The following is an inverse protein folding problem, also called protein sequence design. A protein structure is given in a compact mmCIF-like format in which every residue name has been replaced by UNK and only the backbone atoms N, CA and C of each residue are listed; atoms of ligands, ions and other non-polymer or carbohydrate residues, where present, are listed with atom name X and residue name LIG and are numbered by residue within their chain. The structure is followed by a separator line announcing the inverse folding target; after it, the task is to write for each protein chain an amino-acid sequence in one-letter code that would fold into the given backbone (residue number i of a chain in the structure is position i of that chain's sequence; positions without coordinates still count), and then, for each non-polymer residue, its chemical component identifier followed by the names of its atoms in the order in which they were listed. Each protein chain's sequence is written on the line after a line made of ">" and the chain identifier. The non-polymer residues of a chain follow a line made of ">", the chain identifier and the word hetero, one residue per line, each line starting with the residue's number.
data_IF_502035886449
#
_entry.id   IF_502035886449
#
_cell.length_a   1.000
_cell.length_b   1.000
_cell.length_c   1.000
_cell.angle_alpha   90.00
_cell.angle_beta   90.00
_cell.angle_gamma   90.00
#
_symmetry.space_group_name_H-M   'P 1'
#
loop_
_entity.id
_entity.type
_entity.pdbx_description
1 polymer ?
#
# COMPACT_ATOMS: atom_id res chain seq x y z
N UNK A 1 -47.15 -46.44 -23.18
CA UNK A 1 -45.79 -45.48 -22.66
C UNK A 1 -45.51 -43.96 -22.98
N UNK A 2 -46.95 -43.57 -22.96
CA UNK A 2 -46.93 -41.64 -22.91
C UNK A 2 -47.10 -41.53 -20.83
N UNK A 3 -47.55 -42.22 -20.15
CA UNK A 3 -48.16 -41.72 -18.94
C UNK A 3 -46.35 -42.10 -18.12
N UNK A 4 -46.05 -43.07 -18.42
CA UNK A 4 -44.76 -42.88 -17.63
C UNK A 4 -43.85 -41.78 -18.12
N UNK A 5 -43.34 -41.19 -18.88
CA UNK A 5 -42.71 -40.57 -20.15
C UNK A 5 -42.91 -39.30 -19.16
N UNK A 6 -43.92 -38.93 -19.22
CA UNK A 6 -44.64 -37.81 -18.01
C UNK A 6 -44.67 -37.74 -16.69
N UNK A 7 -44.49 -39.05 -15.70
CA UNK A 7 -43.90 -38.65 -14.98
C UNK A 7 -42.59 -38.58 -14.40
N UNK A 8 -41.54 -39.13 -15.32
CA UNK A 8 -40.45 -38.42 -15.30
C UNK A 8 -40.18 -37.17 -15.43
N UNK A 9 -40.87 -36.38 -16.55
CA UNK A 9 -40.81 -35.04 -16.83
C UNK A 9 -41.48 -34.07 -15.79
N UNK A 10 -42.00 -34.29 -15.11
CA UNK A 10 -42.71 -33.81 -13.80
C UNK A 10 -41.76 -33.80 -12.72
N UNK A 11 -41.41 -34.98 -12.43
CA UNK A 11 -40.29 -34.79 -11.50
C UNK A 11 -39.05 -34.19 -11.65
N UNK A 12 -38.74 -34.05 -13.02
CA UNK A 12 -37.19 -33.67 -13.13
C UNK A 12 -37.29 -31.95 -12.51
N UNK A 13 -38.67 -31.33 -12.67
CA UNK A 13 -39.14 -29.83 -12.35
C UNK A 13 -38.88 -29.39 -11.15
N UNK A 14 -39.32 -30.68 -10.27
CA UNK A 14 -39.52 -30.27 -8.75
C UNK A 14 -38.23 -30.72 -7.89
N UNK A 15 -37.10 -30.52 -8.32
CA UNK A 15 -35.73 -30.12 -7.80
C UNK A 15 -35.17 -28.73 -8.24
N UNK A 16 -35.77 -27.50 -7.79
CA UNK A 16 -34.75 -26.78 -7.85
C UNK A 16 -33.76 -26.78 -6.68
N UNK A 17 -32.78 -27.25 -7.69
CA UNK A 17 -31.19 -27.64 -6.59
C UNK A 17 -31.22 -26.35 -6.21
N UNK A 18 -31.04 -25.88 -4.86
CA UNK A 18 -30.92 -24.74 -3.82
C UNK A 18 -29.57 -24.30 -4.20
N UNK A 19 -28.95 -23.64 -5.15
CA UNK A 19 -27.59 -23.32 -5.50
C UNK A 19 -27.66 -22.48 -3.81
N UNK A 20 -26.66 -23.51 -2.97
CA UNK A 20 -25.78 -22.67 -2.06
C UNK A 20 -24.97 -21.47 -2.87
N UNK A 21 -25.16 -20.57 -2.54
CA UNK A 21 -24.27 -19.47 -2.79
C UNK A 21 -23.31 -19.70 -1.24
N UNK A 22 -21.85 -20.25 -2.15
CA UNK A 22 -20.38 -20.76 -1.50
C UNK A 22 -20.38 -19.11 -0.53
N UNK A 23 -20.44 -18.56 0.69
CA UNK A 23 -19.76 -17.80 1.26
C UNK A 23 -18.43 -18.01 1.39
N UNK A 24 -17.10 -17.49 1.04
CA UNK A 24 -16.21 -17.53 1.30
C UNK A 24 -16.27 -16.97 2.53
N UNK A 25 -15.61 -18.12 3.59
CA UNK A 25 -15.80 -17.62 5.05
C UNK A 25 -14.41 -16.04 5.21
N UNK A 26 -14.63 -15.25 5.98
CA UNK A 26 -13.35 -14.66 6.34
C UNK A 26 -13.16 -15.09 7.57
N UNK A 27 -12.04 -15.45 7.54
CA UNK A 27 -11.17 -15.45 8.53
C UNK A 27 -10.61 -14.39 9.62
N UNK A 28 -10.78 -13.88 10.78
CA UNK A 28 -11.08 -13.15 11.52
C UNK A 28 -9.30 -12.65 12.19
N UNK A 29 -8.36 -11.96 12.28
CA UNK A 29 -7.01 -11.99 13.43
C UNK A 29 -7.21 -10.89 13.66
N UNK A 30 -6.80 -10.92 15.37
CA UNK A 30 -6.68 -9.21 16.02
C UNK A 30 -5.15 -9.40 16.59
N UNK A 31 -5.37 -9.16 17.93
CA UNK A 31 -4.29 -8.97 18.92
C UNK A 31 -3.58 -10.09 19.57
N UNK A 32 -4.83 -11.10 19.71
CA UNK A 32 -4.98 -12.32 20.11
C UNK A 32 -4.47 -13.18 19.33
N UNK A 33 -4.29 -13.13 18.18
CA UNK A 33 -3.72 -13.92 17.25
C UNK A 33 -1.87 -13.23 16.94
N UNK A 34 -1.66 -12.30 17.05
CA UNK A 34 -0.21 -11.75 17.31
C UNK A 34 0.22 -10.55 16.46
N UNK A 35 -1.04 -10.24 15.75
CA UNK A 35 -1.44 -8.95 15.20
C UNK A 35 -0.66 -8.23 16.25
N UNK A 36 0.15 -6.72 15.74
CA UNK A 36 0.42 -5.98 16.62
C UNK A 36 -0.86 -4.91 17.10
N UNK A 37 -1.59 -4.86 16.04
CA UNK A 37 -2.48 -3.96 16.54
C UNK A 37 -3.75 -4.28 15.60
N UNK A 38 -5.07 -4.09 16.05
CA UNK A 38 -6.34 -4.36 15.13
C UNK A 38 -6.33 -3.08 14.14
N UNK A 39 -5.92 -1.98 14.57
CA UNK A 39 -5.72 -0.86 13.85
C UNK A 39 -4.29 -1.12 12.53
N UNK A 40 -4.90 -1.52 11.27
CA UNK A 40 -3.94 -1.74 10.11
C UNK A 40 -4.41 -1.08 8.87
N UNK A 41 -3.58 -0.22 8.65
CA UNK A 41 -3.39 1.38 7.55
C UNK A 41 -2.85 0.70 6.07
N UNK A 42 -1.95 -0.39 6.32
CA UNK A 42 -1.21 -0.71 4.84
C UNK A 42 -0.97 -2.39 4.99
N UNK A 43 -0.91 -3.04 3.62
CA UNK A 43 -0.10 -3.99 3.84
C UNK A 43 0.18 -4.53 2.53
N UNK A 44 1.25 -5.63 2.36
CA UNK A 44 1.95 -5.84 1.44
C UNK A 44 2.80 -7.01 1.47
N UNK A 45 2.48 -8.16 0.17
CA UNK A 45 3.12 -9.10 0.31
C UNK A 45 4.67 -9.25 -0.40
N UNK A 46 5.64 -9.73 0.71
CA UNK A 46 6.94 -10.24 -0.27
C UNK A 46 7.36 -11.18 -0.79
N UNK A 47 8.42 -10.63 -1.81
CA UNK A 47 8.71 -11.97 -2.82
C UNK A 47 8.41 -13.52 -2.26
N UNK A 48 8.61 -13.94 -1.12
CA UNK A 48 8.62 -15.83 0.00
C UNK A 48 7.15 -15.38 0.60
N UNK A 49 6.32 -14.47 0.16
CA UNK A 49 4.78 -14.92 0.38
C UNK A 49 4.80 -14.59 1.38
N UNK A 50 4.75 -13.73 2.39
CA UNK A 50 5.00 -13.20 3.36
C UNK A 50 4.52 -11.99 3.47
N UNK A 51 3.04 -11.72 4.05
CA UNK A 51 2.47 -10.70 4.63
C UNK A 51 2.64 -10.01 5.81
N UNK A 52 3.11 -8.52 5.29
CA UNK A 52 3.54 -7.45 5.62
C UNK A 52 2.27 -6.33 6.34
N UNK A 53 2.21 -5.83 7.48
CA UNK A 53 1.18 -5.57 7.79
C UNK A 53 1.61 -4.37 8.56
N UNK A 54 1.23 -2.62 8.06
CA UNK A 54 1.63 -1.74 8.88
C UNK A 54 0.47 -1.19 10.21
N UNK A 55 0.75 -1.58 11.20
CA UNK A 55 -0.49 -1.04 12.46
C UNK A 55 0.23 0.09 13.34
N UNK A 56 -1.31 0.47 14.30
CA UNK A 56 -0.78 1.32 15.04
C UNK A 56 -0.02 1.30 16.29
N UNK A 57 0.75 0.10 16.00
CA UNK A 57 1.49 -0.70 17.28
C UNK A 57 2.39 -1.58 17.33
N UNK A 58 3.30 -1.28 15.89
CA UNK A 58 4.38 -1.90 14.94
C UNK A 58 3.83 -2.77 13.92
N UNK A 59 5.28 -3.23 13.26
CA UNK A 59 5.01 -3.90 12.07
C UNK A 59 5.00 -5.37 12.40
N UNK A 60 3.13 -5.97 11.65
CA UNK A 60 3.41 -7.50 12.07
C UNK A 60 4.03 -8.33 10.21
N UNK A 61 4.43 -9.53 10.47
CA UNK A 61 4.62 -9.96 9.66
C UNK A 61 4.46 -11.98 9.60
N UNK A 62 2.95 -12.20 8.39
CA UNK A 62 2.17 -13.17 8.50
C UNK A 62 2.15 -13.94 7.25
N UNK A 63 2.92 -15.60 8.22
CA UNK A 63 3.30 -16.60 7.29
C UNK A 63 2.34 -17.71 6.56
N UNK A 64 1.19 -17.12 6.85
CA UNK A 64 -0.33 -17.79 6.68
C UNK A 64 -0.81 -18.37 7.87
N UNK A 65 -0.31 -18.73 9.12
CA UNK A 65 -0.40 -19.43 10.05
C UNK A 65 0.13 -18.34 11.42
N UNK A 66 0.95 -17.90 11.29
CA UNK A 66 1.05 -17.32 12.69
C UNK A 66 1.82 -15.77 12.41
N UNK A 67 1.74 -14.80 12.88
CA UNK A 67 2.16 -13.17 13.91
C UNK A 67 3.69 -13.45 13.98
N UNK A 68 4.42 -13.27 13.40
CA UNK A 68 5.70 -12.44 14.07
C UNK A 68 5.64 -10.86 14.15
N UNK A 69 5.32 -9.77 15.20
CA UNK A 69 5.56 -8.50 15.33
C UNK A 69 6.78 -8.33 15.80
N UNK A 70 6.95 -6.99 14.86
CA UNK A 70 8.21 -5.78 15.75
C UNK A 70 7.41 -4.81 16.20
N UNK A 71 8.46 -4.10 17.14
CA UNK A 71 7.88 -2.64 17.48
C UNK A 71 9.00 -2.32 18.17
N UNK A 72 8.76 -1.40 19.49
CA UNK A 72 9.97 -0.63 19.81
C UNK A 72 10.87 -1.87 21.38
N UNK A 73 10.41 -2.73 21.37
CA UNK A 73 11.69 -4.07 22.17
C UNK A 73 12.53 -4.88 21.15
N UNK A 74 12.14 -4.88 20.01
CA UNK A 74 12.88 -5.24 18.44
C UNK A 74 13.67 -3.84 17.86
N UNK A 75 13.60 -2.32 18.28
CA UNK A 75 14.28 -1.75 17.68
C UNK A 75 13.66 -1.18 16.77
N UNK A 76 12.10 -0.42 16.64
CA UNK A 76 11.62 0.57 16.19
C UNK A 76 11.74 1.59 17.37
N UNK A 77 11.91 2.82 16.90
CA UNK A 77 12.57 3.97 17.55
C UNK A 77 10.59 4.31 17.37
N UNK A 78 9.82 3.91 16.71
CA UNK A 78 8.14 4.26 16.43
C UNK A 78 7.55 3.25 16.27
N UNK A 79 6.24 3.16 17.22
CA UNK A 79 5.33 1.92 16.81
C UNK A 79 4.37 2.66 15.79
N UNK A 80 4.11 3.39 15.60
CA UNK A 80 3.00 3.75 14.66
C UNK A 80 3.43 3.88 13.19
N UNK A 81 2.76 2.76 12.80
CA UNK A 81 3.71 2.88 10.83
C UNK A 81 2.15 2.89 10.25
N UNK A 82 2.20 4.02 9.45
CA UNK A 82 1.13 4.00 8.94
C UNK A 82 1.24 3.44 6.91
N UNK A 83 2.24 3.09 6.67
CA UNK A 83 2.25 2.80 5.57
C UNK A 83 3.94 2.11 5.05
N UNK A 84 3.31 0.68 4.27
CA UNK A 84 4.29 -0.37 3.98
C UNK A 84 4.51 -0.81 2.39
N UNK A 85 6.07 -0.84 2.18
CA UNK A 85 6.37 -1.45 0.64
C UNK A 85 7.31 -1.72 0.58
N UNK A 86 7.20 -2.86 -0.58
CA UNK A 86 7.94 -3.82 -0.89
C UNK A 86 9.59 -3.57 -2.00
N UNK A 87 10.77 -3.19 -1.26
CA UNK A 87 11.76 -3.27 -2.58
C UNK A 87 12.07 -4.16 -3.12
N UNK A 88 12.88 -3.50 -4.62
CA UNK A 88 13.37 -4.34 -5.56
C UNK A 88 14.51 -5.20 -5.13
N UNK A 89 15.06 -4.73 -3.71
CA UNK A 89 16.02 -5.70 -3.30
C UNK A 89 15.34 -6.30 -2.07
N UNK A 90 13.98 -6.60 -1.98
CA UNK A 90 13.37 -7.60 -1.27
C UNK A 90 13.11 -7.17 0.29
N UNK A 91 13.70 -6.03 0.33
CA UNK A 91 13.75 -5.06 1.71
C UNK A 91 11.91 -4.78 1.94
N UNK A 92 11.51 -4.88 3.00
CA UNK A 92 10.38 -3.97 3.26
C UNK A 92 10.52 -2.71 3.89
N UNK A 93 10.32 -1.80 3.67
CA UNK A 93 10.42 -0.56 3.83
C UNK A 93 9.07 0.04 4.34
N UNK A 94 9.08 1.24 5.03
CA UNK A 94 7.89 1.22 6.09
C UNK A 94 8.02 2.53 6.35
N UNK A 95 7.02 3.68 6.83
CA UNK A 95 6.67 5.17 7.37
C UNK A 95 6.16 4.94 8.82
N UNK A 96 6.41 5.75 9.74
CA UNK A 96 6.31 6.02 10.60
C UNK A 96 5.61 7.50 10.95
N UNK A 97 4.36 7.51 11.64
CA UNK A 97 4.19 8.90 11.46
C UNK A 97 5.15 10.58 11.97
N UNK A 98 6.09 9.51 13.04
CA UNK A 98 6.83 10.46 13.60
C UNK A 98 8.82 10.62 13.83
N UNK A 99 8.98 9.38 13.05
CA UNK A 99 10.32 8.94 13.40
C UNK A 99 10.64 8.76 11.39
N UNK A 100 10.21 9.02 10.43
CA UNK A 100 10.11 8.74 9.04
C UNK A 100 10.43 7.31 8.35
N UNK A 101 11.17 7.18 7.45
CA UNK A 101 11.10 5.98 6.89
C UNK A 101 12.32 5.10 7.23
N UNK A 102 11.58 3.35 7.30
CA UNK A 102 12.91 2.56 8.11
C UNK A 102 12.89 1.60 7.09
N UNK A 103 13.76 0.27 7.31
CA UNK A 103 13.76 -0.27 6.22
C UNK A 103 14.55 -2.07 7.25
N UNK A 104 13.31 -3.07 6.83
CA UNK A 104 13.54 -3.92 6.84
C UNK A 104 14.39 -4.60 6.33
N UNK A 105 15.61 -5.57 6.31
CA UNK A 105 15.97 -6.57 6.14
C UNK A 105 16.79 -7.58 6.87
N UNK A 106 16.67 -8.87 6.44
CA UNK A 106 17.39 -9.98 7.24
C UNK A 106 17.41 -9.76 8.51
N UNK A 107 16.33 -9.62 9.08
CA UNK A 107 15.71 -9.33 10.45
C UNK A 107 16.49 -8.06 11.67
N UNK A 108 17.00 -7.42 10.45
CA UNK A 108 17.39 -6.11 10.86
C UNK A 108 16.50 -4.77 10.61
N UNK A 109 16.13 -4.16 11.52
CA UNK A 109 15.41 -2.56 11.36
C UNK A 109 16.21 -1.62 11.75
N UNK A 110 16.43 -0.68 10.24
CA UNK A 110 16.82 0.46 10.30
C UNK A 110 16.34 1.55 9.83
N UNK A 111 16.67 3.01 10.51
CA UNK A 111 16.15 3.95 9.81
C UNK A 111 16.85 4.35 8.21
N UNK A 112 16.06 4.21 7.41
CA UNK A 112 16.77 4.58 5.96
C UNK A 112 17.75 6.31 5.73
N UNK A 113 19.00 6.04 6.10
CA UNK A 113 19.15 7.55 5.74
C UNK A 113 19.11 8.39 4.60
N UNK A 114 19.10 9.70 4.48
CA UNK A 114 18.10 10.22 3.40
C UNK A 114 19.44 11.61 3.95
N UNK A 115 20.20 11.88 2.21
CA UNK A 115 21.48 12.67 2.11
C UNK A 115 20.92 14.06 2.78
N UNK A 116 21.69 14.78 3.34
CA UNK A 116 21.51 16.14 3.76
C UNK A 116 19.53 16.63 3.76
N UNK A 117 19.13 15.72 4.53
CA UNK A 117 17.38 16.36 5.03
C UNK A 117 17.14 16.96 5.83
N UNK A 118 16.37 17.84 6.46
CA UNK A 118 15.93 17.82 7.18
C UNK A 118 14.40 16.35 7.49
N UNK A 119 14.32 16.63 9.02
CA UNK A 119 13.40 15.34 9.20
C UNK A 119 11.90 15.24 8.12
N UNK A 120 11.99 13.72 7.93
CA UNK A 120 11.16 13.49 6.56
C UNK A 120 10.03 12.88 7.49
N UNK A 121 8.65 13.49 7.88
CA UNK A 121 7.04 12.77 7.97
C UNK A 121 6.17 12.48 7.28
N UNK A 122 6.54 11.38 6.68
CA UNK A 122 5.96 10.59 4.99
C UNK A 122 4.49 10.73 5.56
N UNK A 123 3.23 9.96 4.93
CA UNK A 123 1.97 9.76 5.02
C UNK A 123 2.19 8.58 4.39
N UNK A 124 3.29 8.30 3.08
CA UNK A 124 2.90 7.10 2.31
C UNK A 124 4.31 7.00 1.64
N UNK A 125 4.60 5.36 1.45
CA UNK A 125 5.70 5.36 0.83
C UNK A 125 5.16 4.20 -0.45
N UNK A 126 5.68 4.91 -1.95
CA UNK A 126 5.70 3.72 -3.09
C UNK A 126 6.82 3.51 -3.61
N UNK A 127 7.29 2.05 -4.01
CA UNK A 127 8.47 1.34 -4.47
C UNK A 127 7.86 1.67 -5.90
N UNK A 128 9.00 1.71 -7.11
CA UNK A 128 9.52 1.67 -8.49
C UNK A 128 10.60 1.50 -8.56
N UNK A 129 11.15 0.16 -8.76
CA UNK A 129 12.77 -0.42 -8.74
C UNK A 129 13.48 0.22 -7.53
N UNK A 130 14.18 0.88 -7.80
CA UNK A 130 15.19 1.12 -6.60
C UNK A 130 15.58 2.42 -6.23
N UNK A 131 13.85 3.12 -6.63
CA UNK A 131 13.22 4.69 -6.33
C UNK A 131 12.12 4.55 -5.41
N UNK A 132 12.14 4.86 -4.14
CA UNK A 132 11.40 5.11 -2.98
C UNK A 132 10.58 6.56 -4.00
N UNK A 133 9.29 6.49 -3.68
CA UNK A 133 8.38 7.77 -3.71
C UNK A 133 7.36 7.72 -2.81
N UNK A 134 7.70 9.37 -2.09
CA UNK A 134 7.27 9.32 -0.45
C UNK A 134 6.28 10.41 -0.70
N UNK A 135 5.43 10.98 0.09
CA UNK A 135 4.49 12.02 0.29
C UNK A 135 4.12 12.33 1.56
N UNK A 136 3.67 13.56 1.89
CA UNK A 136 2.69 13.77 2.71
C UNK A 136 1.47 15.20 2.41
N UNK A 137 0.92 15.86 3.19
CA UNK A 137 0.21 16.74 2.63
C UNK A 137 0.98 17.93 1.87
N UNK A 138 2.53 17.79 2.49
CA UNK A 138 3.02 18.82 2.42
C UNK A 138 3.76 18.63 1.47
N UNK A 139 4.24 17.81 0.78
CA UNK A 139 5.35 17.68 -0.19
C UNK A 139 4.98 15.96 -0.61
N UNK A 140 6.10 16.31 -1.78
CA UNK A 140 6.35 14.84 -2.92
C UNK A 140 7.54 14.56 -3.07
N UNK A 141 8.70 14.01 -3.17
CA UNK A 141 9.67 13.60 -2.87
C UNK A 141 9.72 12.18 -3.86
N UNK A 142 10.82 11.61 -4.32
CA UNK A 142 11.84 10.96 -4.45
C UNK A 142 12.63 10.43 -4.11
N UNK A 143 13.24 9.37 -3.59
CA UNK A 143 14.43 8.93 -2.77
C UNK A 143 15.06 7.57 -3.45
N UNK A 144 16.55 8.73 -4.29
CA UNK A 144 16.95 7.36 -5.15
C UNK A 144 18.61 7.40 -5.07
N UNK A 145 19.04 6.34 -4.18
CA UNK A 145 20.74 6.06 -3.48
C UNK A 145 20.86 7.05 -2.69
N UNK A 146 19.96 7.38 -1.57
CA UNK A 146 19.73 8.82 -0.51
C UNK A 146 19.85 9.18 -0.91
N UNK A 147 19.85 10.08 -2.29
CA UNK A 147 19.65 11.17 -2.83
C UNK A 147 18.16 11.23 -2.61
N UNK A 148 17.87 12.87 -2.37
CA UNK A 148 16.36 13.21 -2.82
C UNK A 148 16.06 14.19 -3.93
N UNK A 149 15.51 13.92 -4.31
CA UNK A 149 14.90 14.94 -5.52
C UNK A 149 13.24 15.11 -4.94
N UNK A 150 13.26 16.42 -5.32
CA UNK A 150 11.94 17.46 -4.16
C UNK A 150 10.95 17.75 -5.93
N UNK A 151 9.60 17.39 -5.87
CA UNK A 151 8.59 17.47 -6.98
C UNK A 151 8.12 18.73 -6.50
N UNK A 152 7.65 18.30 -5.61
CA UNK A 152 6.80 19.96 -4.33
C UNK A 152 7.00 19.74 -3.14
N UNK A 153 6.84 20.99 -2.27
CA UNK A 153 7.30 21.22 -1.02
C UNK A 153 6.55 22.55 -0.57
N UNK A 154 5.87 22.41 -0.30
CA UNK A 154 5.21 23.52 0.58
C UNK A 154 6.15 24.26 1.70
N UNK A 155 6.67 23.75 2.91
CA UNK A 155 7.56 24.11 3.39
C UNK A 155 9.03 25.42 2.79
N UNK A 156 9.02 24.98 1.39
CA UNK A 156 9.86 25.74 0.60
C UNK A 156 9.36 26.77 -0.20
N UNK A 157 8.34 26.61 -0.64
CA UNK A 157 7.59 27.37 -1.68
C UNK A 157 8.02 26.96 -3.08
N UNK A 158 7.94 25.45 -2.97
CA UNK A 158 8.66 24.87 -4.16
C UNK A 158 7.49 24.02 -4.98
N UNK A 159 6.94 24.89 -5.56
CA UNK A 159 5.96 23.68 -7.03
C UNK A 159 6.81 23.43 -7.79
N UNK A 160 8.03 22.64 -7.86
CA UNK A 160 8.66 22.25 -9.04
C UNK A 160 7.69 21.54 -10.34
N UNK A 161 8.01 20.24 -10.35
CA UNK A 161 7.88 19.52 -11.37
C UNK A 161 6.31 18.58 -10.94
N UNK A 162 5.29 19.30 -9.99
CA UNK A 162 4.14 18.93 -9.44
C UNK A 162 3.47 20.21 -9.54
N UNK A 163 2.13 20.21 -9.84
CA UNK A 163 1.17 21.27 -9.99
C UNK A 163 0.74 22.41 -8.33
N UNK A 164 0.64 23.15 -9.24
CA UNK A 164 0.14 24.23 -7.74
C UNK A 164 -0.88 24.06 -7.37
N UNK A 165 -1.39 24.51 -5.70
CA UNK A 165 -2.46 24.59 -5.17
C UNK A 165 -3.22 23.11 -5.12
N UNK A 166 -2.68 21.94 -5.26
CA UNK A 166 -2.78 20.46 -5.42
C UNK A 166 -2.82 19.90 -4.12
N UNK A 167 -4.10 19.42 -3.40
CA UNK A 167 -3.79 18.13 -2.15
C UNK A 167 -3.56 16.37 -3.04
N UNK A 168 -2.58 16.58 -2.49
CA UNK A 168 -2.05 15.05 -2.91
C UNK A 168 -2.38 14.12 -1.86
N UNK A 169 -3.62 13.16 -2.13
CA UNK A 169 -4.12 11.81 -1.31
C UNK A 169 -3.54 10.71 -1.63
N UNK A 170 -2.71 10.26 -2.46
CA UNK A 170 -1.85 8.85 -2.57
C UNK A 170 -1.05 9.07 -3.74
N UNK A 171 -0.47 7.97 -3.91
CA UNK A 171 0.57 7.66 -4.77
C UNK A 171 -0.06 5.97 -4.89
N UNK A 172 0.71 5.81 -6.35
CA UNK A 172 0.26 4.05 -6.52
C UNK A 172 1.41 3.99 -7.56
N UNK A 173 1.82 2.75 -7.38
CA UNK A 173 2.68 2.64 -8.77
C UNK A 173 1.98 1.49 -9.52
N UNK A 174 1.98 1.56 -10.88
CA UNK A 174 1.09 0.90 -11.64
C UNK A 174 1.86 0.69 -13.14
N UNK A 175 1.63 -0.31 -13.92
CA UNK A 175 2.23 -0.12 -15.18
C UNK A 175 2.70 1.01 -16.05
N UNK A 176 1.42 1.96 -15.92
CA UNK A 176 1.85 3.36 -16.33
C UNK A 176 2.65 3.96 -15.77
N UNK A 177 3.02 3.73 -14.78
CA UNK A 177 4.15 5.03 -13.64
C UNK A 177 3.62 4.81 -12.19
N UNK A 178 4.03 5.97 -11.83
CA UNK A 178 3.78 6.90 -10.35
C UNK A 178 2.42 7.21 -11.06
N UNK A 179 1.28 7.47 -10.56
CA UNK A 179 0.12 7.96 -10.32
C UNK A 179 -0.19 8.35 -9.12
N UNK A 180 -0.16 10.05 -8.95
CA UNK A 180 -0.49 10.73 -7.80
C UNK A 180 -2.45 10.82 -8.69
N UNK A 181 -3.48 10.41 -6.80
CA UNK A 181 -4.23 10.82 -6.87
C UNK A 181 -4.41 11.96 -6.01
N UNK A 182 -4.74 13.09 -6.80
CA UNK A 182 -4.80 14.78 -6.63
C UNK A 182 -6.66 15.48 -5.69
N UNK A 183 -6.85 16.39 -5.30
CA UNK A 183 -7.97 17.04 -5.60
C UNK A 183 -8.69 17.48 -6.71
N UNK A 184 -7.93 17.59 -7.94
CA UNK A 184 -8.18 18.41 -9.45
C UNK A 184 -7.85 16.59 -10.28
N UNK A 185 -7.88 15.12 -9.72
CA UNK A 185 -7.75 13.79 -10.66
C UNK A 185 -6.95 13.49 -10.52
N UNK A 186 -6.32 12.50 -11.80
CA UNK A 186 -5.00 11.78 -11.62
C UNK A 186 -4.07 12.53 -12.33
N UNK A 187 -2.44 12.14 -11.80
CA UNK A 187 -1.52 12.77 -12.57
C UNK A 187 -0.45 11.15 -12.54
N UNK A 188 0.15 11.09 -14.00
CA UNK A 188 1.23 10.61 -13.90
C UNK A 188 2.56 10.89 -13.97
N UNK A 189 3.66 10.55 -13.39
CA UNK A 189 5.11 10.89 -13.53
C UNK A 189 5.31 10.32 -14.84
N UNK A 190 6.15 11.55 -15.50
CA UNK A 190 6.88 11.41 -17.14
C UNK A 190 7.67 12.08 -17.16
N UNK A 191 8.74 11.70 -17.23
CA UNK A 191 10.34 12.48 -17.75
C UNK A 191 10.43 13.85 -16.28
N UNK A 192 10.44 12.81 -15.05
CA UNK A 192 10.52 13.43 -14.16
C UNK A 192 9.27 14.52 -13.76
N UNK A 193 8.52 14.49 -14.47
CA UNK A 193 7.02 15.60 -14.20
C UNK A 193 5.74 15.11 -14.25
N UNK A 194 4.96 15.50 -13.05
CA UNK A 194 3.73 14.78 -13.28
C UNK A 194 2.32 15.46 -14.00
N UNK A 195 2.09 14.86 -14.89
CA UNK A 195 1.07 15.46 -15.92
C UNK A 195 -0.07 14.67 -15.64
N UNK A 196 -1.22 16.05 -15.95
CA UNK A 196 -2.62 15.40 -15.73
C UNK A 196 -3.00 14.48 -16.94
N UNK A 197 -3.64 13.11 -16.25
CA UNK A 197 -4.25 11.79 -16.83
C UNK A 197 -5.50 12.68 -17.57
N UNK A 198 -5.37 13.07 -19.10
CA UNK A 198 -6.78 12.68 -19.49
C UNK A 198 -7.41 11.80 -19.99
N UNK A 199 -8.73 11.33 -19.15
CA UNK A 199 -9.22 10.58 -19.84
C UNK A 199 -10.41 10.97 -20.95
N UNK A 200 -10.33 10.99 -22.44
CA UNK A 200 -11.31 11.18 -23.56
C UNK A 200 -12.48 10.51 -22.99
N UNK A 201 -12.72 9.79 -21.85
CA UNK A 201 -14.33 8.97 -21.59
C UNK A 201 -14.99 9.47 -21.83
N UNK A 202 -15.45 10.77 -21.98
CA UNK A 202 -17.14 11.46 -22.14
C UNK A 202 -17.66 12.33 -23.05
N UNK A 203 -17.03 12.13 -24.20
CA UNK A 203 -17.25 12.42 -25.28
C UNK A 203 -17.89 11.74 -26.68
N UNK A 204 -18.74 10.89 -26.28
CA UNK A 204 -20.22 10.39 -27.11
C UNK A 204 -21.24 10.97 -26.72
#
# INVERSE_FOLDING_TARGET
>A
MNRIIFLFTVLAIINPSVIYTQTIPFHHYDSKDGLSSSNVFSMVQDKTGYIWFATKAGVSKFDAHSFESYNSNNGLISNDIINVALGSDSSIYFVTSDKGIFKFRNNIIEKYNINNTEYLAPYGIVMRNDTIYTYSFNYLHSIHNHDLTKFYSTQYSLHGNFPDNLLLHSLSNTTMGIIAATSEGLYALRDNKFEKIITDWLQD
#
